data_IF_633148434325
#
_entry.id   IF_633148434325
#
_cell.length_a   1.000
_cell.length_b   1.000
_cell.length_c   1.000
_cell.angle_alpha   90.00
_cell.angle_beta   90.00
_cell.angle_gamma   90.00
#
_symmetry.space_group_name_H-M   'P 1'
#
loop_
_entity.id
_entity.type
_entity.pdbx_description
1 polymer ?
#
# COMPACT_ATOMS: atom_id res chain seq x y z
N UNK A 1 50.14 -15.86 -17.71
CA UNK A 1 48.68 -16.10 -18.25
C UNK A 1 47.57 -15.75 -17.62
N UNK A 2 46.99 -14.66 -18.32
CA UNK A 2 45.91 -14.01 -18.34
C UNK A 2 44.73 -15.11 -17.54
N UNK A 3 44.54 -16.15 -18.38
CA UNK A 3 43.82 -17.46 -18.01
C UNK A 3 43.95 -17.95 -16.91
N UNK A 4 45.12 -18.43 -16.82
CA UNK A 4 45.38 -18.93 -15.31
C UNK A 4 44.86 -18.19 -14.07
N UNK A 5 45.65 -16.50 -14.40
CA UNK A 5 44.75 -15.86 -13.47
C UNK A 5 43.15 -15.87 -13.63
N UNK A 6 42.20 -15.39 -14.28
CA UNK A 6 40.86 -15.60 -14.49
C UNK A 6 39.95 -17.20 -13.72
N UNK A 7 41.08 -18.14 -13.89
CA UNK A 7 41.06 -19.55 -12.76
C UNK A 7 41.21 -19.20 -11.81
N UNK A 8 41.65 -18.41 -11.60
CA UNK A 8 42.70 -18.45 -9.74
C UNK A 8 41.76 -17.58 -9.36
N UNK A 9 40.77 -16.44 -9.96
CA UNK A 9 40.15 -15.63 -9.44
C UNK A 9 38.94 -16.54 -9.27
N UNK A 10 38.37 -17.00 -10.32
CA UNK A 10 36.77 -17.95 -10.11
C UNK A 10 36.61 -19.19 -8.80
N UNK A 11 38.22 -20.07 -8.89
CA UNK A 11 38.48 -20.78 -7.74
C UNK A 11 38.44 -19.76 -6.50
N UNK A 12 39.05 -18.47 -6.56
CA UNK A 12 38.92 -17.97 -4.83
C UNK A 12 37.77 -17.07 -5.11
N UNK A 13 36.82 -17.40 -4.97
CA UNK A 13 35.88 -16.82 -5.33
C UNK A 13 34.87 -17.04 -4.02
N UNK A 14 34.54 -16.13 -2.84
CA UNK A 14 34.54 -16.46 -2.00
C UNK A 14 32.67 -17.38 -2.36
N UNK A 15 32.23 -18.75 -1.02
CA UNK A 15 30.98 -19.10 -1.41
C UNK A 15 29.89 -17.96 -0.78
N UNK A 16 29.98 -17.04 -0.76
CA UNK A 16 28.89 -16.45 -0.93
C UNK A 16 28.45 -15.57 -1.93
N UNK A 17 29.41 -15.78 -2.78
CA UNK A 17 29.40 -14.68 -4.07
C UNK A 17 28.08 -14.96 -4.77
N UNK A 18 27.76 -14.15 -5.21
CA UNK A 18 26.19 -14.51 -6.28
C UNK A 18 26.36 -15.32 -7.67
N UNK A 19 25.40 -16.08 -7.79
CA UNK A 19 25.54 -16.58 -9.23
C UNK A 19 25.76 -15.69 -9.96
N UNK A 20 24.78 -14.30 -10.52
CA UNK A 20 25.32 -13.40 -11.53
C UNK A 20 26.97 -13.09 -11.18
N UNK A 21 27.75 -12.90 -10.27
CA UNK A 21 28.89 -12.49 -9.87
C UNK A 21 30.02 -13.64 -10.49
N UNK A 22 29.25 -14.92 -10.47
CA UNK A 22 29.95 -16.44 -10.76
C UNK A 22 30.19 -16.36 -12.04
N UNK A 23 28.85 -15.88 -12.48
CA UNK A 23 28.21 -16.24 -14.09
C UNK A 23 29.38 -15.29 -15.40
N UNK A 24 29.87 -13.89 -14.60
CA UNK A 24 30.90 -13.12 -15.28
C UNK A 24 32.20 -13.71 -15.38
N UNK A 25 32.83 -14.52 -13.85
CA UNK A 25 33.61 -15.24 -13.86
C UNK A 25 34.18 -16.29 -14.90
N UNK A 26 33.06 -16.91 -15.27
CA UNK A 26 33.10 -18.32 -15.94
C UNK A 26 33.29 -17.05 -17.76
N UNK A 27 32.31 -16.02 -17.36
CA UNK A 27 32.49 -15.19 -19.28
C UNK A 27 34.06 -14.56 -19.41
N UNK A 28 34.90 -13.90 -18.14
CA UNK A 28 36.06 -13.92 -18.48
C UNK A 28 36.88 -15.43 -18.69
N UNK A 29 36.64 -16.36 -18.13
CA UNK A 29 37.59 -17.19 -18.07
C UNK A 29 37.36 -17.81 -20.02
N UNK A 30 36.09 -17.98 -20.21
CA UNK A 30 35.89 -17.90 -21.66
C UNK A 30 36.54 -17.01 -22.45
N UNK A 31 36.60 -15.89 -22.52
CA UNK A 31 36.50 -14.91 -22.83
C UNK A 31 38.58 -14.91 -23.29
N UNK A 32 38.88 -14.62 -21.89
CA UNK A 32 41.04 -15.32 -21.94
C UNK A 32 41.14 -16.18 -22.83
N UNK A 33 40.35 -17.51 -22.78
CA UNK A 33 40.44 -18.88 -23.59
C UNK A 33 40.34 -18.44 -25.18
N UNK A 34 39.69 -17.62 -25.43
CA UNK A 34 38.96 -17.39 -27.13
C UNK A 34 39.48 -16.11 -27.47
N UNK A 35 40.24 -15.87 -26.62
CA UNK A 35 41.39 -14.65 -27.26
C UNK A 35 42.46 -15.56 -27.26
N UNK A 36 43.09 -16.13 -26.78
CA UNK A 36 44.31 -17.35 -26.37
C UNK A 36 44.21 -17.87 -28.21
N UNK A 37 43.03 -18.89 -28.12
CA UNK A 37 42.80 -19.60 -29.36
C UNK A 37 43.30 -18.41 -30.96
N UNK A 38 42.97 -17.41 -31.15
CA UNK A 38 43.07 -16.69 -31.93
C UNK A 38 44.70 -16.56 -32.54
N UNK A 39 45.61 -17.03 -31.82
CA UNK A 39 47.03 -17.12 -31.77
C UNK A 39 47.58 -18.35 -31.55
N UNK A 40 46.90 -19.34 -31.04
CA UNK A 40 47.20 -20.82 -31.03
C UNK A 40 47.14 -21.67 -32.02
N UNK A 41 48.04 -22.66 -32.38
CA UNK A 41 48.05 -23.94 -33.42
C UNK A 41 46.94 -24.79 -33.19
N UNK A 42 46.37 -25.43 -34.10
CA UNK A 42 45.20 -26.26 -34.13
C UNK A 42 45.51 -27.57 -33.61
N UNK A 43 46.79 -28.01 -33.20
CA UNK A 43 47.09 -29.04 -32.25
C UNK A 43 46.52 -28.81 -30.64
N UNK A 44 46.88 -27.34 -30.01
CA UNK A 44 46.09 -27.20 -29.17
C UNK A 44 45.33 -26.08 -28.40
N UNK A 45 43.70 -26.96 -29.94
CA UNK A 45 42.68 -25.79 -29.69
C UNK A 45 41.97 -26.55 -28.04
N UNK A 46 41.70 -25.36 -27.63
CA UNK A 46 40.47 -24.99 -26.57
C UNK A 46 39.09 -25.56 -26.29
N UNK A 47 38.24 -25.91 -28.14
CA UNK A 47 37.23 -26.16 -28.28
C UNK A 47 36.54 -26.41 -27.75
N UNK A 48 36.83 -28.51 -27.61
CA UNK A 48 36.46 -29.25 -27.04
C UNK A 48 36.36 -28.61 -25.27
N UNK A 49 37.24 -28.30 -24.54
CA UNK A 49 37.27 -27.77 -23.64
C UNK A 49 36.78 -26.60 -22.91
N UNK A 50 36.22 -25.92 -23.75
CA UNK A 50 34.90 -24.21 -23.64
C UNK A 50 33.90 -24.96 -23.61
N UNK A 51 33.38 -25.99 -24.69
CA UNK A 51 32.27 -26.34 -24.54
C UNK A 51 30.97 -26.85 -23.08
N UNK A 52 31.82 -27.27 -22.11
CA UNK A 52 31.40 -27.70 -21.07
C UNK A 52 30.97 -26.17 -20.33
N UNK A 53 32.03 -25.46 -20.25
CA UNK A 53 31.69 -23.52 -19.61
C UNK A 53 30.54 -23.13 -20.34
N UNK A 54 30.19 -23.31 -21.80
CA UNK A 54 29.44 -22.45 -22.32
C UNK A 54 28.16 -22.93 -21.88
N UNK A 55 27.95 -24.47 -21.90
CA UNK A 55 26.81 -24.42 -21.77
C UNK A 55 26.22 -24.39 -19.91
N UNK A 56 26.94 -24.25 -18.96
CA UNK A 56 27.41 -24.06 -17.95
C UNK A 56 26.92 -22.69 -17.81
N UNK A 57 27.62 -21.79 -18.49
CA UNK A 57 26.57 -20.23 -18.98
C UNK A 57 25.49 -20.23 -18.99
N UNK A 58 25.31 -20.70 -20.35
CA UNK A 58 23.88 -21.08 -20.73
C UNK A 58 22.95 -21.37 -19.96
N UNK A 59 22.97 -22.16 -18.59
CA UNK A 59 22.37 -23.23 -18.13
C UNK A 59 22.06 -21.48 -16.79
N UNK A 60 23.11 -21.45 -16.61
CA UNK A 60 23.26 -20.08 -15.22
C UNK A 60 22.33 -19.07 -15.94
N UNK A 61 22.31 -18.51 -17.44
CA UNK A 61 21.42 -17.24 -17.78
C UNK A 61 19.53 -17.94 -17.80
N UNK A 62 19.69 -19.32 -18.05
CA UNK A 62 17.98 -19.82 -17.58
C UNK A 62 17.86 -19.88 -15.90
N UNK A 63 18.33 -20.22 -15.48
CA UNK A 63 18.51 -19.57 -14.11
C UNK A 63 18.40 -18.41 -13.40
N UNK A 64 18.85 -17.66 -14.26
CA UNK A 64 18.77 -15.73 -13.77
C UNK A 64 17.13 -15.94 -14.56
N UNK A 65 16.86 -16.16 -15.48
CA UNK A 65 15.23 -15.97 -16.06
C UNK A 65 14.58 -16.11 -14.83
N UNK A 66 14.50 -17.09 -13.99
CA UNK A 66 13.79 -18.40 -13.49
C UNK A 66 13.57 -17.28 -11.82
N UNK A 67 14.59 -16.63 -11.47
CA UNK A 67 15.02 -14.98 -10.95
C UNK A 67 14.16 -14.12 -10.80
N UNK A 68 13.64 -13.72 -11.94
CA UNK A 68 13.46 -12.83 -12.28
C UNK A 68 12.23 -12.54 -12.27
N UNK A 69 10.64 -13.35 -11.87
CA UNK A 69 9.96 -13.17 -10.96
C UNK A 69 9.54 -12.79 -9.64
N UNK A 70 10.97 -12.77 -9.03
CA UNK A 70 11.09 -12.16 -7.23
C UNK A 70 11.35 -10.64 -7.73
N UNK A 71 11.76 -10.27 -8.85
CA UNK A 71 11.95 -8.92 -8.91
C UNK A 71 10.62 -7.70 -8.37
N UNK A 72 10.25 -7.94 -8.60
CA UNK A 72 8.79 -7.33 -8.08
C UNK A 72 8.49 -7.44 -6.79
N UNK A 73 8.59 -8.87 -5.72
CA UNK A 73 8.93 -8.40 -4.55
C UNK A 73 9.80 -7.75 -3.98
N UNK A 74 10.97 -7.66 -4.46
CA UNK A 74 11.70 -7.23 -3.80
C UNK A 74 12.14 -5.62 -3.76
N UNK A 75 11.15 -5.20 -4.93
CA UNK A 75 10.79 -3.44 -4.87
C UNK A 75 10.23 -3.19 -3.76
N UNK A 76 8.89 -4.40 -3.67
CA UNK A 76 7.81 -4.08 -2.51
C UNK A 76 8.64 -4.11 -0.94
N UNK A 77 9.21 -5.11 -0.65
CA UNK A 77 10.10 -5.89 0.29
C UNK A 77 11.20 -4.28 0.51
N UNK A 78 11.55 -3.80 -0.30
CA UNK A 78 12.49 -2.67 0.12
C UNK A 78 11.63 -1.63 0.44
N UNK A 79 10.91 -0.83 0.06
CA UNK A 79 9.87 0.08 0.38
C UNK A 79 9.16 -0.46 1.84
N UNK A 80 8.95 -1.68 1.82
CA UNK A 80 8.16 -2.24 3.49
C UNK A 80 8.96 -2.02 4.44
N UNK A 81 10.54 -2.50 4.18
CA UNK A 81 11.49 -1.75 4.84
C UNK A 81 12.43 -0.59 5.25
N UNK A 82 12.11 0.44 4.25
CA UNK A 82 12.04 1.89 4.33
C UNK A 82 11.06 2.30 5.15
N UNK A 83 9.58 1.92 4.58
CA UNK A 83 8.23 2.37 5.83
C UNK A 83 8.58 1.93 7.15
N UNK A 84 9.57 0.83 7.67
CA UNK A 84 9.76 0.22 8.68
C UNK A 84 10.87 1.56 9.52
N UNK A 85 11.94 1.84 9.02
CA UNK A 85 12.85 2.53 9.32
C UNK A 85 12.40 3.87 9.22
N UNK A 86 11.38 4.56 8.67
CA UNK A 86 10.51 5.55 9.25
C UNK A 86 9.69 5.92 10.00
N UNK A 87 9.03 4.57 10.11
CA UNK A 87 8.15 4.75 11.16
C UNK A 87 8.79 4.12 12.82
N UNK A 88 10.04 3.99 12.70
CA UNK A 88 11.04 3.26 13.69
C UNK A 88 10.95 4.46 14.71
N UNK A 89 11.64 5.27 14.93
CA UNK A 89 11.27 6.65 16.04
C UNK A 89 9.97 6.49 16.29
N UNK A 90 8.98 6.30 15.86
CA UNK A 90 7.65 6.79 16.48
C UNK A 90 7.45 5.18 17.25
N UNK A 91 8.03 4.45 16.49
CA UNK A 91 7.40 3.06 18.17
C UNK A 91 8.27 3.34 18.23
N UNK A 92 9.63 4.06 18.50
CA UNK A 92 11.03 3.84 19.59
C UNK A 92 10.12 5.03 20.78
N UNK A 93 9.84 6.16 20.20
CA UNK A 93 8.85 6.95 20.71
C UNK A 93 7.92 6.45 21.72
N UNK A 94 7.42 5.80 21.02
CA UNK A 94 5.84 4.86 22.18
C UNK A 94 6.99 3.80 22.86
N UNK A 95 7.62 3.33 22.91
CA UNK A 95 8.14 2.10 23.50
C UNK A 95 9.52 2.59 24.49
N UNK A 96 10.43 3.43 23.99
CA UNK A 96 11.25 4.05 25.21
C UNK A 96 10.67 5.36 25.88
N UNK A 97 9.44 5.12 25.93
CA UNK A 97 8.44 5.56 27.58
C UNK A 97 8.68 4.57 28.17
N UNK A 98 9.77 3.83 28.62
CA UNK A 98 10.32 2.79 29.58
C UNK A 98 9.84 3.31 30.90
N UNK A 99 8.88 3.48 30.85
CA UNK A 99 8.23 3.41 32.30
C UNK A 99 6.40 3.77 32.09
N UNK A 100 5.51 2.70 32.33
CA UNK A 100 4.21 2.85 32.37
C UNK A 100 3.10 2.24 30.98
N UNK A 101 3.87 1.89 30.45
CA UNK A 101 2.57 1.08 29.37
C UNK A 101 1.64 0.31 30.31
N UNK A 102 1.59 -0.10 30.82
CA UNK A 102 1.20 -0.74 31.90
C UNK A 102 0.52 -0.20 32.76
N UNK A 103 0.51 1.29 33.34
CA UNK A 103 -0.60 2.86 33.74
C UNK A 103 -1.02 3.27 32.59
N UNK A 104 -1.03 2.98 31.36
CA UNK A 104 -1.38 3.41 30.19
C UNK A 104 -2.68 2.62 29.85
N UNK A 105 -2.74 1.92 30.66
CA UNK A 105 -4.52 0.80 30.95
C UNK A 105 -5.17 2.01 32.28
N UNK A 106 -4.59 2.77 32.70
CA UNK A 106 -4.87 4.20 33.71
C UNK A 106 -5.03 5.40 32.82
N UNK A 107 -4.42 5.39 32.19
CA UNK A 107 -4.28 7.06 31.57
C UNK A 107 -4.93 6.67 29.80
N UNK A 108 -6.50 6.68 29.84
CA UNK A 108 -7.59 5.94 28.58
C UNK A 108 -7.41 7.58 27.87
N UNK A 109 -7.18 8.73 28.18
CA UNK A 109 -7.43 9.59 26.79
C UNK A 109 -6.38 9.53 25.93
N UNK A 110 -5.06 9.35 26.18
CA UNK A 110 -3.72 8.88 25.54
C UNK A 110 -4.03 7.70 24.35
N UNK A 111 -4.72 6.68 24.75
CA UNK A 111 -5.06 5.23 24.23
C UNK A 111 -5.97 5.55 23.72
N UNK A 112 -7.06 6.27 24.06
CA UNK A 112 -8.44 6.88 23.24
C UNK A 112 -7.71 7.62 21.74
N UNK A 113 -6.70 8.48 22.12
CA UNK A 113 -6.39 9.22 20.75
C UNK A 113 -5.76 8.45 19.95
N UNK A 114 -4.70 7.54 20.14
CA UNK A 114 -3.99 6.66 19.25
C UNK A 114 -5.17 5.82 18.92
N UNK A 115 -6.02 5.25 19.66
CA UNK A 115 -6.97 4.36 18.64
C UNK A 115 -7.45 5.10 17.64
N UNK A 116 -8.15 6.46 17.68
CA UNK A 116 -8.86 6.76 17.09
C UNK A 116 -7.78 7.50 16.16
N UNK A 117 -6.70 8.05 16.16
CA UNK A 117 -5.57 8.15 14.71
C UNK A 117 -5.78 6.87 13.90
N UNK A 118 -5.53 5.67 14.82
CA UNK A 118 -5.29 4.54 14.13
C UNK A 118 -6.53 4.01 13.40
N UNK A 119 -7.80 4.34 14.02
CA UNK A 119 -8.84 4.09 13.38
C UNK A 119 -9.04 4.77 11.89
N UNK A 120 -8.37 6.31 12.27
CA UNK A 120 -8.74 7.24 11.20
C UNK A 120 -8.16 6.84 9.96
N UNK A 121 -6.90 6.29 9.62
CA UNK A 121 -6.26 5.87 9.00
C UNK A 121 -6.63 4.31 8.44
N UNK A 122 -6.62 3.48 9.31
CA UNK A 122 -6.96 2.33 8.92
C UNK A 122 -8.18 2.25 7.70
N UNK A 123 -8.94 3.40 7.79
CA UNK A 123 -10.00 3.38 6.97
C UNK A 123 -9.69 3.56 5.13
N UNK A 124 -8.20 4.56 5.38
CA UNK A 124 -7.71 4.22 3.69
C UNK A 124 -7.24 3.12 3.15
N UNK A 125 -6.90 1.89 4.35
CA UNK A 125 -5.95 0.72 4.32
C UNK A 125 -7.07 0.20 2.65
N UNK A 126 -7.82 -0.09 3.04
CA UNK A 126 -8.22 -1.07 1.53
C UNK A 126 -7.91 0.13 0.11
N UNK A 127 -8.41 1.03 0.00
CA UNK A 127 -8.23 2.10 -1.19
C UNK A 127 -6.33 2.37 -1.43
N UNK A 128 -5.58 2.68 -0.06
CA UNK A 128 -4.04 2.07 -0.26
C UNK A 128 -3.21 0.74 -1.14
N UNK A 129 -4.14 -0.23 -0.74
CA UNK A 129 -4.33 -1.62 -1.15
C UNK A 129 -4.62 -1.80 -2.40
N UNK A 130 -5.37 -0.93 -3.19
CA UNK A 130 -5.92 -1.23 -4.33
C UNK A 130 -5.50 -0.24 -5.26
N UNK A 131 -4.37 0.55 -4.93
CA UNK A 131 -3.72 1.88 -5.51
C UNK A 131 -2.79 0.74 -5.65
N UNK A 132 -2.40 0.04 -5.08
CA UNK A 132 -0.93 -0.97 -4.94
C UNK A 132 -1.24 -1.81 -5.81
N UNK A 133 -2.25 -2.28 -5.70
CA UNK A 133 -2.52 -3.29 -7.08
C UNK A 133 -2.98 -3.34 -8.14
N UNK A 134 -3.47 -1.73 -8.15
CA UNK A 134 -3.37 -0.94 -9.64
C UNK A 134 -1.81 -1.22 -10.45
N UNK A 135 -0.84 -0.29 -9.10
CA UNK A 135 0.49 -0.28 -9.93
C UNK A 135 1.07 -1.50 -10.14
N UNK A 136 0.45 -2.69 -9.50
CA UNK A 136 1.29 -3.79 -9.42
C UNK A 136 1.03 -4.73 -11.10
N UNK A 137 0.17 -4.86 -11.14
CA UNK A 137 -0.74 -5.54 -12.68
C UNK A 137 -0.08 -5.52 -13.73
N UNK A 138 0.17 -3.71 -14.33
CA UNK A 138 1.14 -3.68 -15.66
C UNK A 138 2.56 -3.85 -15.74
N UNK A 139 3.25 -3.82 -13.88
CA UNK A 139 4.43 -4.54 -13.84
C UNK A 139 4.35 -6.10 -13.98
N UNK A 140 3.80 -6.72 -13.28
CA UNK A 140 3.70 -8.11 -13.61
C UNK A 140 3.48 -8.70 -14.75
N UNK A 141 2.25 -8.01 -15.27
CA UNK A 141 1.95 -8.28 -17.49
C UNK A 141 3.36 -8.16 -18.17
N UNK A 142 3.79 -7.28 -17.49
CA UNK A 142 5.30 -6.58 -18.64
C UNK A 142 6.20 -7.50 -18.57
N UNK A 143 6.19 -7.94 -17.21
CA UNK A 143 7.64 -8.97 -16.77
C UNK A 143 7.19 -10.51 -17.45
N UNK A 144 6.18 -11.15 -17.31
CA UNK A 144 5.03 -12.14 -18.10
C UNK A 144 5.57 -11.86 -19.21
N UNK A 145 5.56 -11.18 -19.70
CA UNK A 145 5.15 -11.13 -21.41
C UNK A 145 6.78 -10.46 -22.00
N UNK A 146 7.61 -10.53 -20.66
CA UNK A 146 8.80 -10.77 -21.02
C UNK A 146 9.71 -12.17 -21.22
N UNK A 147 9.60 -12.29 -20.14
CA UNK A 147 9.95 -13.98 -19.85
C UNK A 147 9.24 -14.99 -20.58
N UNK A 148 7.90 -14.82 -21.18
CA UNK A 148 7.81 -15.60 -22.25
C UNK A 148 8.86 -15.81 -23.69
N UNK A 149 9.17 -14.30 -24.15
CA UNK A 149 9.85 -14.47 -25.22
C UNK A 149 11.08 -14.63 -25.18
N UNK A 150 11.85 -14.51 -23.54
CA UNK A 150 13.34 -14.35 -23.24
C UNK A 150 13.82 -15.94 -23.52
N UNK A 151 14.87 -15.91 -24.51
CA UNK A 151 15.27 -17.51 -24.44
C UNK A 151 16.85 -17.21 -24.15
N UNK A 152 17.23 -18.00 -23.57
CA UNK A 152 19.10 -18.47 -23.80
C UNK A 152 19.78 -19.41 -24.20
N UNK A 153 19.81 -19.56 -25.58
CA UNK A 153 20.29 -20.93 -25.88
C UNK A 153 21.17 -20.91 -27.22
N UNK A 154 22.21 -19.87 -27.13
CA UNK A 154 23.41 -19.66 -27.38
C UNK A 154 24.67 -19.79 -26.95
N UNK A 155 25.28 -20.43 -27.56
CA UNK A 155 26.74 -21.14 -26.80
C UNK A 155 27.80 -19.76 -27.62
N UNK A 156 27.10 -18.93 -28.17
CA UNK A 156 28.14 -18.00 -28.19
C UNK A 156 28.45 -16.80 -27.51
N UNK A 157 30.03 -16.85 -26.99
CA UNK A 157 29.68 -15.72 -25.69
C UNK A 157 29.00 -14.27 -26.05
N UNK A 158 29.34 -13.63 -27.06
CA UNK A 158 28.77 -12.46 -27.58
C UNK A 158 27.35 -12.16 -27.54
N UNK A 159 27.15 -13.41 -28.15
CA UNK A 159 25.45 -13.04 -28.43
C UNK A 159 24.92 -13.46 -26.51
N UNK A 160 25.61 -14.28 -25.99
CA UNK A 160 24.99 -14.00 -24.45
C UNK A 160 25.42 -12.53 -23.91
N UNK A 161 26.52 -12.24 -23.88
CA UNK A 161 26.53 -10.90 -23.47
C UNK A 161 25.63 -9.46 -23.70
N UNK A 162 25.56 -10.05 -25.27
CA UNK A 162 24.39 -8.90 -25.89
C UNK A 162 22.87 -8.80 -25.03
N UNK A 163 22.57 -10.26 -25.45
CA UNK A 163 21.42 -10.74 -24.97
C UNK A 163 20.87 -10.77 -23.42
N UNK A 164 22.11 -10.75 -22.81
CA UNK A 164 21.64 -10.62 -21.26
C UNK A 164 21.90 -8.84 -20.81
N UNK A 165 22.88 -8.04 -21.65
CA UNK A 165 22.76 -6.99 -21.36
C UNK A 165 21.00 -6.20 -21.68
N UNK A 166 20.71 -6.61 -23.02
CA UNK A 166 19.42 -6.31 -23.77
C UNK A 166 17.83 -6.68 -22.35
N UNK A 167 18.43 -7.84 -22.11
CA UNK A 167 17.55 -8.24 -20.78
C UNK A 167 17.49 -7.34 -19.50
N UNK A 168 19.07 -7.52 -19.21
CA UNK A 168 19.10 -6.14 -17.99
C UNK A 168 18.31 -4.89 -17.74
N UNK A 169 18.40 -4.36 -19.50
CA UNK A 169 18.10 -2.94 -19.89
C UNK A 169 17.18 -2.63 -19.72
N UNK A 170 15.70 -4.02 -20.09
CA UNK A 170 14.44 -4.21 -20.16
C UNK A 170 13.87 -4.15 -18.73
N UNK A 171 13.98 -5.19 -18.17
CA UNK A 171 14.00 -5.66 -16.81
C UNK A 171 14.13 -3.89 -15.81
N UNK A 172 15.07 -3.65 -16.29
CA UNK A 172 15.24 -2.33 -15.54
C UNK A 172 14.43 -1.02 -15.64
N UNK A 173 13.89 -1.26 -16.90
CA UNK A 173 12.55 -0.46 -17.56
C UNK A 173 11.37 -0.80 -16.80
N UNK A 174 10.84 -2.01 -16.78
CA UNK A 174 10.09 -2.37 -15.97
C UNK A 174 9.85 -2.21 -14.02
N UNK A 175 11.05 -2.11 -14.21
CA UNK A 175 11.47 -2.46 -12.29
C UNK A 175 11.51 -0.86 -11.96
N UNK A 176 11.99 0.06 -12.73
CA UNK A 176 12.18 1.75 -12.63
C UNK A 176 10.31 2.18 -12.62
N UNK A 177 9.42 1.60 -13.79
CA UNK A 177 8.01 2.16 -13.93
C UNK A 177 7.40 1.65 -12.43
N UNK A 178 7.49 0.20 -12.22
CA UNK A 178 6.80 -0.28 -11.00
C UNK A 178 7.39 0.39 -9.57
N UNK A 179 8.73 0.83 -9.85
CA UNK A 179 8.96 1.47 -8.43
C UNK A 179 8.65 3.11 -8.15
N UNK A 180 8.26 3.92 -9.30
CA UNK A 180 8.00 5.41 -9.56
C UNK A 180 6.48 5.31 -9.29
N UNK A 181 5.82 4.51 -9.80
CA UNK A 181 4.12 4.21 -9.37
C UNK A 181 3.92 3.71 -7.75
N UNK A 182 4.66 2.47 -7.14
CA UNK A 182 4.29 2.40 -5.70
C UNK A 182 4.68 3.28 -4.60
N UNK A 183 5.70 4.16 -5.54
CA UNK A 183 6.50 5.35 -4.63
C UNK A 183 5.39 6.64 -4.95
N UNK A 184 4.61 6.40 -5.59
CA UNK A 184 3.56 7.83 -5.75
C UNK A 184 2.89 8.73 -4.12
N UNK A 185 3.26 9.85 -3.97
CA UNK A 185 2.01 10.02 -2.93
C UNK A 185 0.64 9.63 -2.61
N UNK A 186 0.41 9.22 -1.68
CA UNK A 186 -0.71 8.69 -0.78
C UNK A 186 -2.06 9.89 -0.69
N UNK A 187 -1.01 11.16 -0.50
CA UNK A 187 -2.09 12.16 -0.23
C UNK A 187 -3.42 12.33 -1.06
N UNK A 188 -3.04 12.15 -2.14
CA UNK A 188 -4.79 12.43 -3.00
C UNK A 188 -5.31 11.21 -3.12
N UNK A 189 -5.30 10.05 -1.65
CA UNK A 189 -6.06 9.06 -1.51
C UNK A 189 -6.41 9.40 -0.35
N UNK A 190 -6.12 10.31 0.59
CA UNK A 190 -7.20 10.85 1.70
C UNK A 190 -8.53 11.93 1.56
N UNK A 191 -7.52 12.49 -0.09
CA UNK A 191 -8.47 13.43 -0.67
C UNK A 191 -9.79 12.38 -1.12
N UNK A 192 -10.26 11.72 -1.28
CA UNK A 192 -11.20 10.72 -1.54
C UNK A 192 -12.22 10.19 -0.27
N UNK A 193 -13.37 10.24 -0.24
CA UNK A 193 -13.84 9.82 0.49
C UNK A 193 -14.25 8.63 0.05
N UNK A 194 -14.19 8.05 1.97
CA UNK A 194 -13.89 6.93 2.94
C UNK A 194 -15.28 6.18 2.88
N UNK A 195 -16.00 5.26 2.31
CA UNK A 195 -17.35 4.64 2.91
C UNK A 195 -17.11 4.25 4.37
N UNK A 196 -17.41 5.06 5.56
CA UNK A 196 -17.23 5.09 6.83
C UNK A 196 -19.09 4.17 6.81
N UNK A 197 -18.49 2.47 6.85
CA UNK A 197 -19.34 1.22 7.02
C UNK A 197 -19.83 1.76 8.44
N UNK A 198 -21.04 2.35 8.54
CA UNK A 198 -21.72 2.65 9.61
C UNK A 198 -21.85 1.66 10.93
N UNK A 199 -21.52 1.49 11.86
CA UNK A 199 -21.44 0.10 13.26
C UNK A 199 -22.65 -0.62 12.86
N UNK A 200 -22.11 -1.60 12.32
CA UNK A 200 -23.71 -2.59 12.35
C UNK A 200 -24.15 -2.54 13.67
N UNK A 201 -25.60 -2.36 14.01
CA UNK A 201 -26.33 -2.24 15.70
C UNK A 201 -26.36 -3.94 15.63
N UNK A 202 -25.79 -4.00 16.62
CA UNK A 202 -25.94 -5.34 16.62
C UNK A 202 -27.17 -5.75 17.81
N UNK A 203 -28.12 -6.20 17.02
CA UNK A 203 -30.00 -6.34 17.09
C UNK A 203 -29.53 -6.93 18.53
N UNK A 204 -30.45 -6.05 19.59
CA UNK A 204 -30.41 -6.95 20.65
C UNK A 204 -31.20 -8.23 20.76
N UNK A 205 -31.23 -9.00 21.27
CA UNK A 205 -32.23 -10.67 21.22
C UNK A 205 -33.34 -10.13 22.31
N UNK A 206 -34.49 -10.63 21.47
CA UNK A 206 -35.43 -10.27 22.20
C UNK A 206 -36.28 -11.51 23.09
N UNK A 207 -35.90 -10.60 24.38
CA UNK A 207 -36.21 -11.71 25.64
C UNK A 207 -37.87 -11.89 26.19
N UNK A 208 -38.59 -11.25 25.54
CA UNK A 208 -39.90 -11.45 25.01
C UNK A 208 -40.61 -12.74 25.30
N UNK A 209 -39.87 -13.97 24.91
CA UNK A 209 -40.11 -15.02 24.62
C UNK A 209 -39.67 -15.65 25.97
N UNK A 210 -39.12 -15.28 27.09
CA UNK A 210 -38.52 -16.80 28.21
C UNK A 210 -39.25 -16.53 29.24
N UNK A 211 -40.06 -17.78 29.06
CA UNK A 211 -40.82 -17.83 30.27
C UNK A 211 -40.13 -18.51 31.27
N UNK A 212 -39.74 -18.26 32.41
CA UNK A 212 -39.04 -18.55 33.42
C UNK A 212 -39.57 -18.53 34.99
N UNK A 213 -39.82 -19.04 35.32
CA UNK A 213 -40.18 -19.00 36.84
C UNK A 213 -39.30 -18.75 38.07
N UNK A 214 -39.87 -18.66 39.17
CA UNK A 214 -39.17 -17.99 40.52
C UNK A 214 -38.00 -17.26 40.28
N UNK A 215 -36.96 -17.60 40.40
CA UNK A 215 -35.41 -16.81 40.05
C UNK A 215 -35.25 -16.32 38.92
N UNK A 216 -35.78 -17.04 37.92
CA UNK A 216 -35.32 -17.27 36.39
C UNK A 216 -36.66 -15.74 36.21
N UNK A 217 -38.00 -15.49 36.01
CA UNK A 217 -38.36 -14.15 36.05
C UNK A 217 -37.70 -13.06 36.54
N UNK A 218 -37.29 -13.17 37.95
CA UNK A 218 -36.16 -11.73 38.17
C UNK A 218 -34.96 -12.11 37.49
N UNK A 219 -34.32 -12.76 37.02
CA UNK A 219 -33.27 -12.22 35.89
C UNK A 219 -33.61 -11.96 34.84
N UNK A 220 -34.55 -12.48 34.32
CA UNK A 220 -35.02 -11.42 33.16
C UNK A 220 -35.37 -10.43 33.12
N UNK A 221 -36.57 -9.47 34.28
CA UNK A 221 -36.51 -8.71 34.61
C UNK A 221 -35.28 -7.64 34.98
N UNK A 222 -34.44 -7.97 35.36
CA UNK A 222 -32.73 -7.64 35.70
C UNK A 222 -32.74 -7.42 34.34
N UNK A 223 -32.25 -8.53 33.55
CA UNK A 223 -31.91 -8.41 32.15
C UNK A 223 -32.97 -7.30 31.31
N UNK A 224 -34.12 -7.42 31.06
CA UNK A 224 -34.46 -6.48 30.60
C UNK A 224 -34.34 -4.79 30.84
N UNK A 225 -34.36 -4.70 32.17
CA UNK A 225 -34.22 -3.24 32.62
C UNK A 225 -32.73 -3.35 32.38
N UNK A 226 -31.53 -3.79 32.73
CA UNK A 226 -30.04 -3.52 31.83
C UNK A 226 -30.19 -3.54 30.66
N UNK A 227 -30.87 -3.99 29.93
CA UNK A 227 -31.05 -3.73 28.44
C UNK A 227 -31.79 -2.49 28.17
N UNK A 228 -33.07 -1.97 28.59
CA UNK A 228 -33.96 -0.67 28.74
C UNK A 228 -32.68 0.43 28.88
N UNK A 229 -31.81 0.16 30.30
CA UNK A 229 -30.80 1.41 30.65
C UNK A 229 -29.85 1.06 29.28
N UNK A 230 -28.80 0.42 28.88
CA UNK A 230 -28.10 0.07 28.36
C UNK A 230 -28.37 0.82 26.86
N UNK A 231 -29.91 0.61 26.22
CA UNK A 231 -30.03 1.19 25.06
C UNK A 231 -30.51 2.66 25.39
N UNK A 232 -30.89 3.03 26.44
CA UNK A 232 -31.04 4.85 26.72
C UNK A 232 -29.30 5.35 26.66
N UNK A 233 -28.62 4.97 27.12
CA UNK A 233 -27.24 5.19 27.65
C UNK A 233 -26.29 5.33 26.02
N UNK A 234 -26.39 4.02 25.49
CA UNK A 234 -25.52 3.85 23.86
C UNK A 234 -26.75 4.34 23.23
N UNK A 235 -27.85 5.14 23.36
CA UNK A 235 -28.40 5.83 21.87
C UNK A 235 -27.85 6.70 21.11
N UNK A 236 -26.87 5.86 20.17
CA UNK A 236 -26.00 6.31 19.10
C UNK A 236 -27.22 6.45 17.92
N UNK A 237 -28.37 6.48 17.59
CA UNK A 237 -28.95 6.89 16.94
C UNK A 237 -28.63 8.60 16.16
N UNK A 238 -28.84 9.20 16.92
CA UNK A 238 -28.85 10.98 16.31
C UNK A 238 -27.16 10.72 15.82
N UNK A 239 -26.31 10.07 16.48
CA UNK A 239 -24.66 10.35 16.10
C UNK A 239 -25.06 9.55 14.87
N UNK A 240 -25.67 8.11 14.41
CA UNK A 240 -25.67 7.80 12.73
C UNK A 240 -26.60 8.63 11.94
N UNK A 241 -27.43 9.09 12.42
CA UNK A 241 -28.08 9.91 11.48
C UNK A 241 -27.63 11.56 11.26
N UNK A 242 -26.57 11.95 12.30
CA UNK A 242 -25.88 12.78 11.65
C UNK A 242 -24.38 12.39 10.82
N UNK A 243 -23.84 11.44 10.99
CA UNK A 243 -23.11 10.89 10.53
C UNK A 243 -23.43 10.50 8.85
N UNK A 244 -24.59 9.45 9.06
CA UNK A 244 -25.33 9.63 7.22
C UNK A 244 -25.41 11.49 6.81
N UNK A 245 -26.39 11.87 7.62
CA UNK A 245 -26.43 13.73 7.12
C UNK A 245 -25.12 13.83 6.36
N UNK A 246 -23.73 13.99 7.22
CA UNK A 246 -22.39 14.48 7.23
C UNK A 246 -21.80 14.26 5.51
N UNK A 247 -22.53 12.49 5.11
CA UNK A 247 -21.86 11.85 4.43
C UNK A 247 -22.95 11.86 3.11
N UNK A 248 -24.05 12.74 3.20
CA UNK A 248 -24.99 13.26 2.36
C UNK A 248 -24.10 14.55 1.55
N UNK A 249 -24.28 15.27 2.85
CA UNK A 249 -24.04 16.62 2.89
C UNK A 249 -22.40 17.07 1.94
N UNK A 250 -21.51 16.18 2.39
CA UNK A 250 -20.20 16.02 1.33
C UNK A 250 -19.69 15.41 0.27
N UNK A 251 -20.69 14.39 -0.14
CA UNK A 251 -21.50 14.18 -1.02
C UNK A 251 -22.15 15.08 -2.20
N UNK A 252 -22.68 15.40 -2.09
CA UNK A 252 -23.64 17.00 -2.53
C UNK A 252 -22.84 18.28 -2.57
N UNK A 253 -21.46 18.56 -1.86
CA UNK A 253 -20.94 19.46 -2.11
C UNK A 253 -19.95 19.04 -2.85
N UNK A 254 -19.28 18.17 -2.83
CA UNK A 254 -18.23 17.50 -4.05
C UNK A 254 -18.52 16.77 -5.47
N UNK A 255 -19.65 17.10 -5.83
CA UNK A 255 -20.26 17.05 -7.15
C UNK A 255 -19.86 17.92 -8.09
N UNK A 256 -19.56 18.50 -8.87
CA UNK A 256 -18.21 19.25 -9.37
C UNK A 256 -19.89 19.74 -10.26
N UNK A 257 -20.33 21.11 -10.45
CA UNK A 257 -20.94 21.64 -11.18
C UNK A 257 -20.36 21.43 -12.19
N UNK A 258 -19.61 20.39 -13.27
CA UNK A 258 -19.17 20.25 -14.62
C UNK A 258 -20.23 20.98 -15.13
N UNK A 259 -19.93 22.32 -15.86
CA UNK A 259 -21.11 23.17 -16.83
C UNK A 259 -20.58 22.75 -18.09
N UNK A 260 -21.11 22.14 -18.54
CA UNK A 260 -20.75 21.65 -20.38
C UNK A 260 -22.27 22.21 -21.17
N UNK A 261 -22.83 22.95 -21.40
CA UNK A 261 -23.87 23.46 -22.12
C UNK A 261 -24.58 25.36 -21.80
N UNK A 262 -25.35 25.01 -22.76
CA UNK A 262 -26.45 26.72 -23.54
C UNK A 262 -27.04 27.23 -22.31
N UNK A 263 -27.35 28.58 -22.82
CA UNK A 263 -27.76 29.18 -21.84
C UNK A 263 -29.29 29.22 -20.84
N UNK A 264 -29.90 28.03 -21.40
CA UNK A 264 -31.00 27.46 -21.02
C UNK A 264 -31.01 27.15 -19.51
N UNK A 265 -29.92 26.23 -19.24
CA UNK A 265 -30.07 25.60 -17.81
C UNK A 265 -29.18 26.26 -16.65
N UNK A 266 -28.84 27.38 -17.42
CA UNK A 266 -28.58 28.58 -16.50
C UNK A 266 -29.49 29.11 -14.90
N UNK A 267 -30.53 28.98 -15.66
CA UNK A 267 -31.59 28.65 -14.37
C UNK A 267 -32.10 27.75 -14.19
N UNK A 268 -31.80 26.34 -14.08
CA UNK A 268 -31.77 25.55 -13.01
C UNK A 268 -30.88 25.14 -12.16
N UNK A 269 -29.58 25.69 -12.70
CA UNK A 269 -28.39 25.71 -11.57
C UNK A 269 -28.71 26.98 -10.54
N UNK A 270 -29.35 28.32 -10.83
CA UNK A 270 -29.73 29.01 -9.74
C UNK A 270 -30.89 29.03 -9.31
N UNK A 271 -32.04 27.60 -9.82
CA UNK A 271 -32.49 27.04 -8.60
C UNK A 271 -32.31 26.13 -7.66
N UNK A 272 -31.24 24.98 -8.40
CA UNK A 272 -30.78 24.30 -7.42
C UNK A 272 -29.70 24.91 -6.33
N UNK A 273 -28.82 26.10 -6.74
CA UNK A 273 -28.09 27.29 -5.49
C UNK A 273 -28.65 27.82 -4.81
N UNK A 274 -30.15 28.62 -5.35
CA UNK A 274 -31.25 29.29 -4.47
C UNK A 274 -31.32 28.20 -3.61
N UNK A 275 -32.11 26.99 -3.49
CA UNK A 275 -32.19 25.46 -2.70
C UNK A 275 -30.75 25.56 -1.71
N UNK A 276 -29.86 25.70 -2.02
CA UNK A 276 -28.59 25.34 -1.26
C UNK A 276 -28.49 26.21 -0.49
N UNK A 277 -28.52 28.14 -0.75
CA UNK A 277 -28.75 29.10 0.06
C UNK A 277 -29.92 28.90 1.11
N UNK A 278 -30.77 28.72 0.47
CA UNK A 278 -32.34 28.33 1.24
C UNK A 278 -31.53 27.87 2.67
N UNK A 279 -30.81 26.25 2.33
CA UNK A 279 -30.88 25.57 3.81
C UNK A 279 -29.86 26.46 4.75
N UNK A 280 -28.72 27.08 3.72
CA UNK A 280 -27.70 27.63 4.47
C UNK A 280 -28.03 28.34 5.71
N UNK A 281 -29.49 29.41 4.84
CA UNK A 281 -30.33 30.68 6.04
C UNK A 281 -31.06 29.61 6.84
N UNK A 282 -31.55 29.04 6.60
CA UNK A 282 -32.02 27.96 7.39
C UNK A 282 -31.13 27.21 8.83
N UNK A 283 -30.44 26.94 8.06
CA UNK A 283 -29.88 26.72 9.59
C UNK A 283 -28.58 27.72 10.11
N UNK A 284 -28.40 29.07 9.69
CA UNK A 284 -27.59 30.42 10.06
C UNK A 284 -29.24 31.11 10.67
N UNK A 285 -30.35 31.15 9.99
CA UNK A 285 -31.44 31.92 10.94
C UNK A 285 -31.39 31.54 12.69
N UNK A 286 -30.96 30.54 13.17
CA UNK A 286 -31.58 30.51 14.23
C UNK A 286 -30.71 31.25 14.77
N UNK A 287 -29.27 31.46 14.32
CA UNK A 287 -27.91 32.33 15.12
C UNK A 287 -28.14 33.89 14.55
N UNK A 288 -28.42 34.09 13.56
CA UNK A 288 -28.93 35.62 13.56
C UNK A 288 -30.29 35.87 14.75
N UNK A 289 -30.90 35.25 15.24
CA UNK A 289 -31.61 35.65 16.29
C UNK A 289 -31.27 36.06 17.22
N UNK A 290 -29.99 35.43 17.52
CA UNK A 290 -29.23 36.07 18.66
C UNK A 290 -28.25 37.43 18.20
N UNK A 291 -28.63 38.52 18.94
CA UNK A 291 -28.02 39.75 18.60
C UNK A 291 -26.12 39.71 18.33
N UNK A 292 -25.77 40.61 17.77
CA UNK A 292 -24.65 40.50 17.37
C UNK A 292 -23.43 40.37 18.71
N UNK A 293 -23.92 41.19 20.21
CA UNK A 293 -23.12 41.03 20.99
C UNK A 293 -23.44 39.69 22.02
N UNK A 294 -24.34 38.92 21.90
CA UNK A 294 -24.62 37.68 22.71
C UNK A 294 -24.01 36.75 21.38
N UNK A 295 -23.78 37.13 20.37
CA UNK A 295 -22.91 35.85 20.08
C UNK A 295 -21.20 36.73 19.83
N UNK A 296 -20.86 37.18 20.05
CA UNK A 296 -19.26 37.79 20.97
C UNK A 296 -19.58 37.21 21.91
N UNK A 297 -19.98 37.10 22.60
CA UNK A 297 -19.57 36.73 24.18
C UNK A 297 -19.71 35.61 24.22
N UNK A 298 -20.45 34.59 23.58
CA UNK A 298 -20.71 33.23 23.28
C UNK A 298 -19.39 32.72 22.53
N UNK A 299 -18.62 33.00 21.60
CA UNK A 299 -17.37 32.95 21.29
C UNK A 299 -16.40 33.38 22.20
N UNK A 300 -15.89 34.26 22.88
CA UNK A 300 -15.32 34.38 24.08
C UNK A 300 -15.28 33.38 25.45
N UNK A 301 -16.38 33.21 25.23
CA UNK A 301 -16.54 31.96 26.44
C UNK A 301 -16.07 30.55 26.25
N UNK A 302 -15.50 30.22 24.69
CA UNK A 302 -15.32 29.02 24.36
C UNK A 302 -13.95 29.42 24.54
N UNK A 303 -12.95 30.42 24.50
CA UNK A 303 -12.09 30.62 24.51
C UNK A 303 -10.95 30.74 25.49
N UNK A 304 -11.85 30.60 26.57
CA UNK A 304 -10.81 30.27 28.09
C UNK A 304 -10.97 28.78 28.67
#
# INVERSE_FOLDING_TARGET
SLILEAIKTFLNAKLSTSHMKMSVLIENIIEQCEEWEKMADRMNSLRQELAPLRELLVDWKKMEVRSWGELLRRVEKDGQLRTQLVVFPLFDALFKAETDWAQLLGRSTVSSQLHSIGAHFEQYVPLVEQSLREAREPAEDALKDYVKIVKFNDLNLWNIKVSSQKAHTHLFKIIRRFREAVGAQVQPLFDKLVQIDSASVAVLPDLSEVKADGRGRRAVELANTIMAKAATVCDITAAVELAEQTKCCDEAIRVLINYQGEDEEKTSVHKCAGGRNASIRKAIAPNDQLGVATRKHLTGVIGQ
#
